data_IF_130177978103
#
_entry.id   IF_130177978103
#
_cell.length_a   1.000
_cell.length_b   1.000
_cell.length_c   1.000
_cell.angle_alpha   90.00
_cell.angle_beta   90.00
_cell.angle_gamma   90.00
#
_symmetry.space_group_name_H-M   'P 1'
#
loop_
_entity.id
_entity.type
_entity.pdbx_description
1 polymer ?
#
# COMPACT_ATOMS: atom_id res chain seq x y z
N UNK A 1 25.59 -15.80 -65.15
CA UNK A 1 25.22 -16.56 -63.71
C UNK A 1 25.30 -15.63 -62.92
N UNK A 2 24.45 -16.01 -61.92
CA UNK A 2 23.96 -14.78 -60.83
C UNK A 2 23.85 -15.77 -59.81
N UNK A 3 24.26 -15.29 -58.67
CA UNK A 3 24.34 -15.92 -57.38
C UNK A 3 23.19 -15.55 -56.63
N UNK A 4 22.97 -16.32 -55.88
CA UNK A 4 21.57 -16.53 -54.91
C UNK A 4 21.62 -15.10 -53.40
N UNK A 5 20.47 -14.46 -52.94
CA UNK A 5 20.36 -13.80 -52.19
C UNK A 5 21.29 -14.25 -50.91
N UNK A 6 22.16 -13.88 -50.45
CA UNK A 6 22.22 -13.90 -48.70
C UNK A 6 21.03 -13.68 -48.32
N UNK A 7 20.31 -14.38 -47.14
CA UNK A 7 19.20 -13.81 -46.12
C UNK A 7 19.89 -13.21 -44.68
N UNK A 8 19.70 -11.69 -44.86
CA UNK A 8 19.72 -10.71 -43.97
C UNK A 8 18.46 -11.69 -42.64
N UNK A 9 18.80 -12.31 -41.54
CA UNK A 9 17.64 -12.29 -40.84
C UNK A 9 17.98 -13.48 -39.69
N UNK A 10 18.89 -13.55 -38.93
CA UNK A 10 18.97 -14.20 -37.73
C UNK A 10 18.35 -13.35 -36.78
N UNK A 11 17.25 -13.78 -36.30
CA UNK A 11 16.28 -13.15 -35.24
C UNK A 11 17.17 -14.66 -34.11
N UNK A 12 18.58 -14.25 -32.95
CA UNK A 12 18.56 -14.89 -31.73
C UNK A 12 17.00 -15.10 -31.27
N UNK A 13 16.87 -16.64 -30.59
CA UNK A 13 16.04 -16.57 -29.68
C UNK A 13 16.47 -16.04 -28.58
N UNK A 14 15.40 -15.83 -27.48
CA UNK A 14 15.58 -15.26 -26.18
C UNK A 14 15.22 -16.20 -25.60
N UNK A 15 16.42 -17.13 -25.15
CA UNK A 15 16.65 -18.30 -24.69
C UNK A 15 16.42 -17.95 -23.41
N UNK A 16 15.37 -18.28 -22.60
CA UNK A 16 15.15 -17.99 -21.17
C UNK A 16 15.20 -19.41 -20.76
N UNK A 17 16.54 -19.35 -20.50
CA UNK A 17 17.09 -21.04 -19.53
C UNK A 17 16.34 -20.74 -18.00
N UNK A 18 15.08 -21.69 -17.97
CA UNK A 18 14.26 -22.01 -16.42
C UNK A 18 15.10 -23.14 -16.02
N UNK A 19 16.10 -23.14 -15.04
CA UNK A 19 16.51 -23.91 -14.30
C UNK A 19 14.93 -25.09 -13.59
N UNK A 20 15.15 -26.38 -14.16
CA UNK A 20 14.18 -27.37 -13.79
C UNK A 20 13.95 -27.73 -12.37
N UNK A 21 15.19 -26.96 -11.72
CA UNK A 21 15.49 -27.35 -10.17
C UNK A 21 15.20 -26.12 -8.99
N UNK A 22 14.59 -25.19 -9.46
CA UNK A 22 14.22 -23.98 -8.07
C UNK A 22 12.43 -24.21 -8.05
N UNK A 23 11.76 -24.33 -6.94
CA UNK A 23 10.27 -24.09 -6.64
C UNK A 23 10.01 -22.69 -6.88
N UNK A 24 8.51 -22.80 -7.14
CA UNK A 24 7.93 -22.00 -7.39
C UNK A 24 8.00 -20.36 -5.81
N UNK A 25 8.28 -19.03 -6.04
CA UNK A 25 8.29 -18.54 -4.58
C UNK A 25 7.02 -18.48 -4.23
N UNK A 26 6.05 -18.83 -5.15
CA UNK A 26 4.22 -18.18 -4.55
C UNK A 26 3.93 -18.51 -3.54
N UNK A 27 4.54 -19.53 -2.85
CA UNK A 27 4.23 -20.36 -1.29
C UNK A 27 4.72 -19.15 0.17
N UNK A 28 5.57 -18.83 -0.28
CA UNK A 28 6.46 -17.51 0.67
C UNK A 28 5.19 -16.45 1.26
N UNK A 29 5.10 -16.18 2.34
CA UNK A 29 4.32 -15.36 2.90
C UNK A 29 4.65 -15.05 4.35
N UNK A 30 4.18 -13.59 4.95
CA UNK A 30 4.63 -13.03 6.36
C UNK A 30 3.65 -13.75 7.23
N UNK A 31 2.50 -14.12 7.05
CA UNK A 31 1.29 -14.14 7.56
C UNK A 31 0.74 -15.79 7.47
N UNK A 32 0.90 -16.55 8.79
CA UNK A 32 0.28 -17.72 8.71
C UNK A 32 -0.85 -17.98 8.79
N UNK A 33 -1.59 -19.12 8.49
CA UNK A 33 -3.35 -19.35 8.39
C UNK A 33 -3.56 -18.82 9.74
N UNK A 34 -3.26 -19.07 10.44
CA UNK A 34 -3.38 -18.68 12.26
C UNK A 34 -4.10 -17.41 13.06
N UNK A 35 -3.23 -17.00 12.01
CA UNK A 35 -3.26 -14.84 12.12
C UNK A 35 -4.24 -14.31 10.84
N UNK A 36 -4.23 -14.99 10.15
CA UNK A 36 -5.02 -14.54 9.04
C UNK A 36 -6.20 -14.83 8.77
N UNK A 37 -6.65 -16.22 9.21
CA UNK A 37 -7.85 -17.20 9.34
C UNK A 37 -8.11 -17.63 7.73
N UNK A 38 -7.04 -17.63 7.23
CA UNK A 38 -7.52 -17.81 5.54
C UNK A 38 -6.25 -19.35 5.35
N UNK A 39 -7.44 -20.21 4.57
CA UNK A 39 -6.83 -21.64 4.36
C UNK A 39 -5.81 -21.34 3.36
N UNK A 40 -4.85 -21.99 3.86
CA UNK A 40 -3.02 -22.43 2.76
C UNK A 40 -3.97 -22.93 1.26
N UNK A 41 -4.84 -23.25 1.04
CA UNK A 41 -5.40 -23.56 0.10
C UNK A 41 -5.89 -22.68 -0.83
N UNK A 42 -5.69 -21.47 -0.63
CA UNK A 42 -6.77 -20.01 -1.31
C UNK A 42 -6.31 -19.99 -2.47
N UNK A 43 -4.78 -20.16 -2.78
CA UNK A 43 -4.74 -19.73 -3.74
C UNK A 43 -4.64 -21.17 -5.26
N UNK A 44 -4.59 -22.09 -4.62
CA UNK A 44 -4.74 -23.94 -4.89
C UNK A 44 -5.76 -24.53 -6.32
N UNK A 45 -6.62 -23.85 -6.05
CA UNK A 45 -7.10 -24.69 -7.13
C UNK A 45 -7.29 -23.17 -8.22
N UNK A 46 -6.94 -21.81 -8.34
CA UNK A 46 -7.22 -20.69 -9.28
C UNK A 46 -5.71 -20.95 -10.40
N UNK A 47 -5.77 -20.59 -11.76
CA UNK A 47 -5.44 -19.93 -12.65
C UNK A 47 -4.05 -19.04 -12.20
N UNK A 48 -2.82 -19.52 -12.48
CA UNK A 48 -1.52 -18.53 -11.69
C UNK A 48 -2.24 -17.02 -12.61
N UNK A 49 -2.35 -17.06 -14.12
CA UNK A 49 -2.75 -16.01 -14.52
C UNK A 49 -3.80 -15.15 -14.58
N UNK A 50 -4.91 -15.65 -13.67
CA UNK A 50 -6.12 -15.40 -13.56
C UNK A 50 -5.65 -14.41 -12.01
N UNK A 51 -5.07 -15.19 -11.40
CA UNK A 51 -4.88 -14.27 -9.97
C UNK A 51 -4.11 -13.40 -10.32
N UNK A 52 -3.00 -13.21 -11.23
CA UNK A 52 -2.03 -11.96 -11.07
C UNK A 52 -3.09 -11.39 -11.87
N UNK A 53 -3.97 -10.84 -12.92
CA UNK A 53 -4.69 -10.41 -13.42
C UNK A 53 -5.43 -9.82 -12.21
N UNK A 54 -6.18 -10.29 -11.56
CA UNK A 54 -7.64 -9.90 -10.61
C UNK A 54 -6.62 -9.06 -9.49
N UNK A 55 -5.32 -9.22 -8.82
CA UNK A 55 -4.56 -8.87 -7.60
C UNK A 55 -4.05 -7.55 -8.65
N UNK A 56 -3.72 -7.16 -9.52
CA UNK A 56 -2.97 -6.49 -10.26
C UNK A 56 -4.41 -5.32 -10.81
N UNK A 57 -5.29 -5.61 -11.19
CA UNK A 57 -6.25 -4.26 -11.50
C UNK A 57 -7.42 -3.94 -10.33
N UNK A 58 -6.75 -4.59 -8.85
CA UNK A 58 -6.92 -3.94 -7.55
C UNK A 58 -6.41 -2.58 -7.44
N UNK A 59 -7.65 -1.90 -7.38
CA UNK A 59 -7.77 0.15 -7.10
C UNK A 59 -6.55 0.29 -5.84
N UNK A 60 -6.05 1.63 -6.01
CA UNK A 60 -5.18 2.04 -4.94
C UNK A 60 -6.32 2.80 -3.54
N UNK A 61 -7.61 3.43 -4.79
CA UNK A 61 -8.03 3.69 -3.34
C UNK A 61 -9.40 3.36 -3.64
N UNK A 62 -9.45 2.80 -1.71
CA UNK A 62 -10.08 2.14 -1.68
C UNK A 62 -11.11 2.00 0.12
N UNK A 63 -11.75 1.91 0.63
CA UNK A 63 -11.74 1.88 2.00
C UNK A 63 -11.11 1.05 3.03
N UNK A 64 -9.95 1.87 4.19
CA UNK A 64 -9.60 1.45 4.79
C UNK A 64 -9.59 -0.11 5.34
N UNK A 65 -10.53 -0.42 5.33
CA UNK A 65 -10.75 -2.07 6.01
C UNK A 65 -10.55 -2.94 4.88
N UNK A 66 -11.23 -2.52 3.35
CA UNK A 66 -10.95 -3.15 2.46
C UNK A 66 -8.98 -3.77 2.10
N UNK A 67 -8.67 -2.17 1.88
CA UNK A 67 -7.27 -2.42 1.70
C UNK A 67 -6.03 -2.81 2.78
N UNK A 68 -6.79 -3.22 3.94
CA UNK A 68 -6.01 -3.72 4.87
C UNK A 68 -6.17 -5.49 4.99
N UNK A 69 -7.32 -5.30 4.19
CA UNK A 69 -7.94 -7.11 4.11
C UNK A 69 -7.16 -7.69 2.66
N UNK A 70 -7.08 -6.63 1.55
CA UNK A 70 -6.37 -6.88 0.53
C UNK A 70 -4.96 -7.23 0.85
N UNK A 71 -3.92 -6.41 1.72
CA UNK A 71 -2.62 -6.92 2.53
C UNK A 71 -2.66 -8.28 3.23
N UNK A 72 -3.56 -8.55 4.04
CA UNK A 72 -3.65 -9.52 4.59
C UNK A 72 -3.70 -10.78 3.34
N UNK A 73 -4.53 -10.96 2.54
CA UNK A 73 -4.83 -11.86 1.51
C UNK A 73 -3.61 -12.01 0.64
N UNK A 74 -2.26 -10.44 0.80
CA UNK A 74 -1.25 -10.86 -0.43
C UNK A 74 0.07 -11.39 0.38
N UNK A 75 -0.13 -11.01 1.87
CA UNK A 75 0.77 -11.64 2.72
C UNK A 75 0.58 -12.90 3.51
N UNK A 76 -0.61 -13.64 3.11
CA UNK A 76 -0.54 -14.74 3.55
C UNK A 76 0.16 -15.62 2.99
N UNK A 77 0.91 -16.91 3.87
CA UNK A 77 1.43 -18.01 3.44
C UNK A 77 0.50 -18.99 2.99
N UNK A 78 0.41 -20.05 1.62
CA UNK A 78 -0.57 -20.15 0.83
C UNK A 78 -0.25 -21.16 -0.02
N UNK A 79 -0.25 -22.35 -0.31
CA UNK A 79 -0.11 -23.35 -1.38
C UNK A 79 -0.21 -22.58 -2.69
N UNK A 80 0.49 -23.16 -3.73
CA UNK A 80 0.60 -22.48 -4.92
C UNK A 80 -0.17 -22.41 -6.12
N UNK A 81 -1.00 -21.60 -6.75
CA UNK A 81 -1.94 -21.70 -7.42
C UNK A 81 -1.52 -23.08 -8.75
N UNK A 82 -2.61 -23.18 -9.38
CA UNK A 82 -2.48 -24.40 -10.79
C UNK A 82 -1.60 -23.67 -11.85
N UNK A 83 -0.36 -23.65 -12.34
CA UNK A 83 0.60 -23.73 -13.69
C UNK A 83 1.28 -22.37 -13.09
N UNK A 84 1.47 -22.60 -11.27
CA UNK A 84 2.43 -22.06 -10.55
C UNK A 84 4.20 -22.70 -11.43
N UNK A 85 4.91 -21.65 -11.55
CA UNK A 85 6.02 -21.98 -11.90
C UNK A 85 7.61 -21.53 -11.15
N UNK A 86 8.85 -21.84 -11.54
CA UNK A 86 9.87 -20.98 -10.92
C UNK A 86 10.33 -19.32 -10.88
N UNK A 87 9.33 -18.73 -11.77
CA UNK A 87 9.15 -17.55 -12.39
C UNK A 87 8.03 -16.87 -11.01
N UNK A 88 7.88 -17.38 -10.25
CA UNK A 88 6.50 -17.39 -9.28
C UNK A 88 6.00 -16.20 -9.34
N UNK A 89 5.02 -15.41 -11.05
CA UNK A 89 4.57 -14.83 -11.15
C UNK A 89 3.68 -13.84 -10.26
N UNK A 90 2.63 -14.88 -9.87
CA UNK A 90 1.60 -14.67 -8.34
C UNK A 90 2.14 -13.80 -7.18
N UNK A 91 3.59 -14.47 -6.89
CA UNK A 91 4.76 -13.82 -6.02
C UNK A 91 5.14 -12.69 -6.18
N UNK A 92 5.63 -12.15 -7.69
CA UNK A 92 6.09 -10.75 -7.84
C UNK A 92 4.70 -9.99 -7.68
N UNK A 93 3.91 -10.39 -8.59
CA UNK A 93 2.37 -9.30 -8.76
C UNK A 93 2.07 -9.25 -6.70
N UNK A 94 2.16 -9.89 -6.03
CA UNK A 94 1.76 -10.12 -4.39
C UNK A 94 2.46 -8.35 -4.19
N UNK A 95 3.74 -8.61 -4.44
CA UNK A 95 5.45 -7.70 -4.43
C UNK A 95 4.91 -6.53 -5.22
N UNK A 96 4.72 -6.44 -6.46
CA UNK A 96 3.95 -5.12 -7.04
C UNK A 96 3.03 -4.83 -6.27
N UNK A 97 2.04 -4.82 -5.96
CA UNK A 97 0.59 -4.49 -5.62
C UNK A 97 1.05 -3.76 -3.91
N UNK A 98 1.91 -4.70 -3.11
CA UNK A 98 2.51 -3.92 -2.05
C UNK A 98 2.94 -2.91 -2.17
N UNK A 99 3.75 -2.72 -3.34
CA UNK A 99 5.02 -1.34 -4.11
C UNK A 99 3.57 0.00 -4.34
N UNK A 100 2.58 -0.67 -4.98
CA UNK A 100 1.44 -0.12 -5.46
C UNK A 100 0.92 1.02 -4.26
N UNK A 101 0.60 0.01 -3.31
CA UNK A 101 0.05 0.35 -1.83
C UNK A 101 0.86 1.33 -1.31
N UNK A 102 2.13 1.20 -1.45
CA UNK A 102 3.19 2.08 -0.40
C UNK A 102 3.54 1.34 0.52
N UNK A 103 3.16 0.46 0.32
CA UNK A 103 3.90 -0.93 1.77
C UNK A 103 4.93 -1.20 1.97
N UNK A 104 5.74 -0.47 1.71
CA UNK A 104 7.34 -0.90 1.63
C UNK A 104 7.84 -1.97 2.21
N UNK A 105 7.32 -1.61 3.70
CA UNK A 105 8.27 -2.62 4.31
C UNK A 105 7.72 -4.21 4.12
N UNK A 106 6.48 -3.89 4.25
CA UNK A 106 5.92 -5.37 3.54
C UNK A 106 6.55 -6.04 2.75
N UNK A 107 6.60 -5.30 1.80
CA UNK A 107 6.89 -5.68 0.39
C UNK A 107 8.41 -5.94 0.43
N UNK A 108 9.31 -4.96 1.31
CA UNK A 108 10.81 -5.50 1.34
C UNK A 108 10.79 -6.99 2.37
N UNK A 109 9.97 -7.00 3.30
CA UNK A 109 10.50 -8.41 3.95
C UNK A 109 9.97 -9.68 3.40
N UNK A 110 9.06 -9.24 2.43
CA UNK A 110 8.31 -10.52 1.84
C UNK A 110 9.36 -10.80 0.93
N UNK A 111 9.96 -10.10 0.10
CA UNK A 111 11.05 -10.05 -0.61
C UNK A 111 12.60 -10.44 -0.50
N UNK A 112 12.66 -9.99 0.94
CA UNK A 112 13.73 -11.04 1.88
C UNK A 112 13.72 -12.16 2.30
N UNK A 113 12.32 -12.59 2.90
CA UNK A 113 12.25 -13.99 3.06
C UNK A 113 12.25 -15.04 1.66
N UNK A 114 11.99 -14.82 0.44
CA UNK A 114 12.06 -14.94 -0.04
C UNK A 114 13.60 -15.31 -1.33
N UNK A 115 14.32 -14.38 -0.42
CA UNK A 115 15.85 -14.30 -1.08
C UNK A 115 16.03 -13.47 -2.43
N UNK A 116 16.54 -11.85 -2.95
CA UNK A 116 16.55 -11.66 -4.11
C UNK A 116 17.93 -12.26 -4.96
N UNK A 117 17.51 -13.22 -5.39
CA UNK A 117 18.20 -13.91 -5.68
C UNK A 117 18.34 -14.32 -7.49
N UNK A 118 17.28 -13.42 -7.86
CA UNK A 118 16.40 -13.78 -9.63
C UNK A 118 16.70 -12.03 -9.75
N UNK A 119 17.23 -12.36 -10.95
CA UNK A 119 16.78 -10.11 -11.41
C UNK A 119 15.29 -10.31 -11.36
N UNK A 120 14.80 -10.81 -11.47
CA UNK A 120 13.21 -9.73 -11.36
C UNK A 120 12.93 -9.61 -9.88
N UNK A 121 13.25 -10.43 -8.71
CA UNK A 121 13.21 -9.82 -6.75
C UNK A 121 14.22 -8.11 -7.24
N UNK A 122 15.53 -9.15 -7.38
CA UNK A 122 16.58 -7.62 -7.10
C UNK A 122 15.84 -6.52 -7.34
N UNK A 123 15.56 -6.29 -8.67
CA UNK A 123 15.13 -5.37 -8.80
C UNK A 123 13.95 -4.35 -8.17
N UNK A 124 13.21 -5.30 -7.80
CA UNK A 124 11.98 -4.44 -6.79
C UNK A 124 12.43 -4.44 -5.18
N UNK A 125 13.70 -5.40 -4.76
CA UNK A 125 14.80 -5.05 -3.71
C UNK A 125 14.93 -3.53 -4.04
N UNK A 126 15.85 -3.50 -5.60
CA UNK A 126 16.69 -2.27 -5.76
C UNK A 126 15.84 -1.13 -5.55
N UNK A 127 14.26 -1.41 -5.86
CA UNK A 127 13.48 0.07 -6.35
C UNK A 127 13.12 0.09 -4.71
N UNK A 128 13.04 -0.79 -3.71
CA UNK A 128 12.73 -0.38 -2.09
C UNK A 128 14.16 0.38 -1.54
N UNK A 129 15.17 -0.66 -2.20
CA UNK A 129 16.24 0.48 -1.55
C UNK A 129 16.54 1.80 -1.92
N UNK A 130 16.37 2.39 -2.64
CA UNK A 130 16.31 3.69 -3.95
C UNK A 130 15.06 4.39 -3.01
N UNK A 131 14.06 3.90 -2.93
CA UNK A 131 12.86 4.35 -2.19
C UNK A 131 12.71 4.78 -0.70
N UNK A 132 13.82 3.86 0.16
CA UNK A 132 13.80 4.39 1.60
C UNK A 132 15.67 5.12 2.20
N UNK A 133 16.03 5.13 0.84
CA UNK A 133 17.24 5.68 1.03
C UNK A 133 18.47 4.44 1.78
N UNK A 134 18.62 2.90 1.20
CA UNK A 134 19.03 1.99 1.69
C UNK A 134 19.75 1.55 0.53
N UNK A 135 19.98 2.50 -0.50
CA UNK A 135 20.65 1.89 -1.90
C UNK A 135 22.31 1.12 -1.51
N UNK A 136 22.97 1.60 -0.78
CA UNK A 136 24.12 1.07 -0.60
C UNK A 136 24.24 -0.57 -0.49
N UNK A 137 23.25 -1.40 0.26
CA UNK A 137 23.16 -2.58 0.72
C UNK A 137 23.24 -3.18 -0.99
N UNK A 138 22.43 -2.69 -1.81
CA UNK A 138 21.66 -3.08 -2.97
C UNK A 138 22.95 -2.96 -3.90
N UNK A 139 23.34 -2.13 -4.12
CA UNK A 139 25.02 -1.91 -4.58
C UNK A 139 26.16 -2.90 -4.50
N UNK A 140 26.30 -2.88 -3.11
CA UNK A 140 27.52 -4.10 -2.83
C UNK A 140 26.77 -4.75 -3.10
N UNK A 141 25.49 -5.53 -2.74
CA UNK A 141 25.48 -7.48 -3.71
C UNK A 141 25.48 -6.92 -5.06
N UNK A 142 24.93 -6.17 -6.02
CA UNK A 142 25.14 -6.48 -7.52
C UNK A 142 26.77 -5.86 -8.14
N UNK A 143 27.99 -5.25 -7.08
CA UNK A 143 28.99 -5.10 -7.23
C UNK A 143 29.35 -6.87 -7.31
N UNK A 144 29.22 -7.43 -6.51
CA UNK A 144 29.69 -8.86 -6.01
C UNK A 144 29.26 -10.27 -7.22
N UNK A 145 27.66 -9.69 -7.65
CA UNK A 145 27.12 -10.40 -8.67
C UNK A 145 26.95 -9.11 -10.10
N UNK A 146 27.13 -9.04 -10.81
CA UNK A 146 26.70 -7.99 -11.67
C UNK A 146 25.92 -8.32 -12.67
N UNK A 147 25.48 -9.64 -13.07
CA UNK A 147 24.47 -10.70 -13.91
C UNK A 147 23.50 -10.14 -13.17
N UNK A 148 23.19 -10.01 -11.74
CA UNK A 148 21.69 -9.82 -11.54
C UNK A 148 21.22 -8.45 -11.11
N UNK A 149 22.10 -7.41 -11.94
CA UNK A 149 21.54 -6.25 -12.10
C UNK A 149 20.42 -5.89 -13.07
N UNK A 150 19.63 -4.99 -12.98
CA UNK A 150 18.38 -5.07 -13.68
C UNK A 150 18.10 -4.54 -15.12
N UNK A 151 19.24 -3.39 -15.08
CA UNK A 151 19.23 -2.34 -16.32
C UNK A 151 21.11 -2.04 -16.21
N UNK A 152 21.45 -1.71 -17.42
CA UNK A 152 22.53 -1.09 -17.62
C UNK A 152 22.60 0.46 -16.64
N UNK A 153 21.84 0.98 -16.84
CA UNK A 153 21.33 2.45 -15.59
C UNK A 153 21.71 2.07 -14.57
N UNK A 154 21.40 0.83 -14.03
CA UNK A 154 21.51 0.37 -12.41
C UNK A 154 22.95 0.23 -12.22
N UNK A 155 23.17 -0.95 -12.95
CA UNK A 155 24.91 -1.05 -12.73
C UNK A 155 25.72 -0.19 -13.14
N UNK A 156 25.83 0.70 -13.95
CA UNK A 156 26.30 2.20 -13.57
C UNK A 156 25.96 3.39 -12.60
N UNK A 157 24.89 3.26 -11.51
CA UNK A 157 24.58 4.18 -10.57
C UNK A 157 25.31 3.54 -9.74
N UNK A 158 25.46 1.93 -9.80
CA UNK A 158 25.97 1.21 -8.12
C UNK A 158 27.42 1.28 -8.26
N UNK A 159 28.41 1.62 -9.60
CA UNK A 159 29.97 1.18 -9.74
C UNK A 159 30.28 2.75 -9.62
N UNK A 160 29.20 3.77 -9.91
CA UNK A 160 30.00 5.01 -9.73
C UNK A 160 29.37 5.39 -7.40
N UNK A 161 27.99 4.71 -7.40
CA UNK A 161 28.23 4.54 -5.94
C UNK A 161 29.34 4.03 -4.89
N UNK A 162 29.51 3.02 -5.31
CA UNK A 162 30.69 1.92 -4.69
C UNK A 162 32.27 2.58 -5.34
N UNK A 163 32.26 3.56 -5.73
CA UNK A 163 33.52 4.79 -6.30
C UNK A 163 34.20 3.82 -7.57
N UNK A 164 33.61 3.29 -7.99
CA UNK A 164 34.38 2.96 -9.52
C UNK A 164 33.88 3.55 -10.60
N UNK A 165 33.72 4.94 -10.82
CA UNK A 165 33.60 6.02 -11.54
C UNK A 165 34.03 5.80 -12.77
N UNK A 166 35.17 5.07 -13.00
CA UNK A 166 36.31 4.98 -14.20
C UNK A 166 35.34 3.48 -15.16
N UNK A 167 34.85 2.78 -14.48
CA UNK A 167 33.94 1.65 -14.98
C UNK A 167 32.88 2.24 -15.19
N UNK A 168 32.51 2.68 -14.42
CA UNK A 168 31.15 3.76 -14.12
C UNK A 168 30.97 4.03 -15.80
N UNK A 169 31.75 5.18 -16.39
CA UNK A 169 32.16 5.62 -17.63
C UNK A 169 32.22 4.75 -18.95
N UNK A 170 32.89 3.86 -18.64
CA UNK A 170 33.96 3.18 -19.47
C UNK A 170 32.29 2.33 -19.95
N UNK A 171 31.50 1.77 -18.80
CA UNK A 171 29.96 0.80 -19.13
C UNK A 171 29.31 2.31 -19.91
N UNK A 172 28.72 2.76 -19.77
CA UNK A 172 28.15 4.32 -20.09
C UNK A 172 28.58 4.33 -21.22
N UNK A 173 29.69 4.60 -22.22
CA UNK A 173 30.12 4.60 -23.38
C UNK A 173 30.03 3.72 -24.41
N UNK A 174 29.85 2.32 -23.56
CA UNK A 174 30.19 1.45 -24.53
C UNK A 174 28.65 0.75 -25.10
N UNK A 175 27.60 1.29 -23.73
CA UNK A 175 25.88 0.29 -24.33
C UNK A 175 25.63 1.72 -24.50
N UNK A 176 25.85 2.55 -24.82
CA UNK A 176 25.10 3.91 -25.54
C UNK A 176 25.20 3.84 -26.81
N UNK A 177 26.28 3.10 -27.00
CA UNK A 177 26.72 2.64 -28.66
C UNK A 177 25.76 1.63 -29.03
N UNK A 178 25.90 0.83 -28.02
CA UNK A 178 25.47 -0.67 -28.61
C UNK A 178 23.71 -0.51 -28.25
N UNK A 179 23.01 0.89 -28.26
CA UNK A 179 21.91 0.84 -28.09
C UNK A 179 20.59 0.92 -26.80
N UNK A 180 22.13 0.09 -25.84
CA UNK A 180 20.88 -0.43 -24.68
C UNK A 180 20.62 0.59 -23.67
N UNK A 181 21.25 1.89 -23.74
CA UNK A 181 20.44 3.45 -23.23
C UNK A 181 19.94 4.15 -23.35
N UNK A 182 18.87 4.67 -23.72
CA UNK A 182 18.39 5.75 -24.61
C UNK A 182 19.03 6.80 -24.08
N UNK A 183 18.48 8.12 -24.96
CA UNK A 183 19.16 9.29 -25.02
C UNK A 183 18.77 10.09 -23.27
N UNK A 184 17.54 9.90 -23.53
CA UNK A 184 17.53 10.34 -22.07
C UNK A 184 17.78 10.12 -20.57
N UNK A 185 18.01 8.47 -20.75
CA UNK A 185 18.83 7.62 -19.39
C UNK A 185 20.28 8.35 -19.69
N UNK A 186 21.23 8.31 -20.88
CA UNK A 186 22.43 8.84 -21.39
C UNK A 186 22.32 10.07 -20.64
N UNK A 187 21.50 10.99 -21.12
CA UNK A 187 21.55 12.61 -20.51
C UNK A 187 21.79 12.59 -18.98
N UNK A 188 21.31 11.91 -18.10
CA UNK A 188 20.93 11.88 -17.07
C UNK A 188 22.27 10.97 -16.36
N UNK A 189 22.56 9.69 -16.53
CA UNK A 189 23.60 9.21 -16.39
C UNK A 189 24.73 10.36 -16.41
N UNK A 190 25.53 10.75 -17.58
CA UNK A 190 26.13 11.68 -17.77
C UNK A 190 26.60 12.74 -16.78
N UNK A 191 25.11 13.46 -16.80
CA UNK A 191 24.84 14.64 -15.45
C UNK A 191 25.33 13.97 -13.72
N UNK A 192 25.05 12.67 -13.65
CA UNK A 192 25.31 11.79 -12.64
C UNK A 192 26.95 11.67 -12.35
N UNK A 193 27.19 11.26 -13.48
CA UNK A 193 28.90 10.67 -12.86
C UNK A 193 29.69 12.42 -13.28
N UNK A 194 29.56 13.28 -13.68
CA UNK A 194 29.84 14.42 -14.22
C UNK A 194 29.33 15.69 -14.06
N UNK A 195 28.85 16.02 -12.48
CA UNK A 195 28.05 16.97 -12.45
C UNK A 195 28.43 18.36 -12.68
N UNK A 196 29.88 18.63 -12.80
CA UNK A 196 30.80 19.76 -13.14
C UNK A 196 30.77 20.23 -14.50
N UNK A 197 30.59 19.29 -15.24
CA UNK A 197 30.43 20.07 -16.89
C UNK A 197 29.42 20.21 -17.31
N UNK A 198 28.31 19.83 -16.20
CA UNK A 198 26.80 20.58 -16.29
C UNK A 198 26.24 21.68 -15.58
N UNK A 199 27.18 22.59 -15.02
CA UNK A 199 27.33 23.60 -13.99
C UNK A 199 26.78 24.87 -14.53
N UNK A 200 25.55 25.42 -14.64
CA UNK A 200 25.23 26.56 -15.24
C UNK A 200 23.96 25.56 -16.83
N UNK A 201 23.70 24.54 -16.97
CA UNK A 201 23.30 24.18 -17.92
C UNK A 201 21.74 24.73 -17.61
N UNK A 202 20.57 24.31 -18.64
CA UNK A 202 19.55 24.32 -17.97
C UNK A 202 18.58 22.57 -17.25
N UNK A 203 17.85 22.48 -16.74
CA UNK A 203 17.44 21.30 -15.65
C UNK A 203 17.47 20.21 -16.82
N UNK A 204 16.95 19.36 -16.78
CA UNK A 204 16.82 18.33 -17.81
C UNK A 204 15.00 18.20 -17.68
N UNK A 205 14.39 17.73 -18.96
CA UNK A 205 12.94 17.25 -18.80
C UNK A 205 12.33 16.72 -18.18
N UNK A 206 11.85 16.38 -17.46
CA UNK A 206 11.09 15.54 -16.45
C UNK A 206 10.96 14.63 -17.09
N UNK A 207 10.98 12.98 -16.75
CA UNK A 207 10.92 11.77 -17.69
C UNK A 207 9.48 11.56 -17.71
N UNK A 208 8.77 11.61 -18.87
CA UNK A 208 7.34 10.90 -18.66
C UNK A 208 6.98 9.79 -17.72
N UNK A 209 7.79 8.55 -17.27
CA UNK A 209 7.77 7.38 -16.27
C UNK A 209 8.84 7.94 -15.69
N UNK A 210 8.88 8.53 -13.83
CA UNK A 210 9.61 8.11 -12.76
C UNK A 210 10.22 6.76 -12.67
N UNK A 211 11.17 6.45 -12.86
CA UNK A 211 11.96 5.20 -11.92
C UNK A 211 12.52 5.61 -10.38
N UNK A 212 12.02 4.61 -9.54
CA UNK A 212 13.36 5.08 -8.06
C UNK A 212 14.56 5.20 -8.68
N UNK A 213 15.28 4.38 -9.44
CA UNK A 213 16.45 5.12 -10.02
C UNK A 213 16.55 6.35 -10.37
N UNK A 214 16.18 6.75 -11.63
CA UNK A 214 15.88 7.95 -12.20
C UNK A 214 15.61 9.05 -11.12
N UNK A 215 14.64 9.01 -10.27
CA UNK A 215 14.11 10.09 -8.77
C UNK A 215 15.38 9.78 -7.79
N UNK A 216 15.97 8.41 -8.16
CA UNK A 216 17.32 9.24 -6.97
C UNK A 216 18.76 9.78 -7.57
N UNK A 217 18.76 9.46 -8.92
CA UNK A 217 19.64 9.99 -9.65
C UNK A 217 19.73 11.46 -10.02
N UNK A 218 18.00 11.96 -9.80
CA UNK A 218 17.89 13.42 -10.00
C UNK A 218 17.93 14.23 -8.61
N UNK A 219 17.97 13.71 -7.98
CA UNK A 219 18.08 13.94 -6.43
C UNK A 219 19.65 14.14 -6.00
N UNK A 220 20.52 13.54 -6.90
CA UNK A 220 21.72 13.26 -6.95
C UNK A 220 22.63 14.38 -7.37
N UNK A 221 21.97 14.94 -8.56
CA UNK A 221 21.94 15.89 -9.54
C UNK A 221 21.75 17.34 -8.85
N UNK A 222 20.80 17.73 -8.16
CA UNK A 222 20.17 18.68 -7.39
C UNK A 222 18.82 19.54 -8.09
N UNK A 223 18.23 18.15 -9.12
CA UNK A 223 17.03 18.55 -10.15
C UNK A 223 15.85 17.52 -9.27
N UNK A 224 16.02 17.35 -7.74
CA UNK A 224 15.26 16.68 -7.30
C UNK A 224 13.67 16.30 -7.59
N UNK A 225 12.83 15.98 -7.84
CA UNK A 225 11.51 16.09 -8.05
C UNK A 225 10.38 16.16 -7.23
N UNK A 226 9.31 16.50 -7.19
CA UNK A 226 8.09 16.53 -6.15
C UNK A 226 7.62 15.26 -6.16
N UNK A 227 7.14 14.87 -4.80
CA UNK A 227 6.54 13.07 -4.51
C UNK A 227 4.86 13.65 -4.84
N UNK A 228 4.49 14.52 -4.87
CA UNK A 228 3.40 14.52 -4.65
C UNK A 228 2.24 14.46 -5.82
N UNK A 229 2.74 14.49 -7.00
CA UNK A 229 2.41 13.63 -8.20
C UNK A 229 2.93 12.09 -8.90
N UNK A 230 3.90 11.93 -7.26
CA UNK A 230 4.48 10.19 -8.13
C UNK A 230 3.72 9.44 -7.55
N UNK A 231 3.72 8.27 -8.12
CA UNK A 231 3.23 7.03 -7.71
C UNK A 231 3.31 7.33 -5.65
N UNK A 232 2.53 5.99 -4.77
CA UNK A 232 2.37 6.91 -3.21
C UNK A 232 3.64 6.15 -2.73
N UNK A 233 4.66 4.99 -3.35
CA UNK A 233 5.82 4.63 -2.61
C UNK A 233 7.29 5.76 -2.71
N UNK A 234 6.36 6.76 -3.95
CA UNK A 234 7.94 7.50 -3.72
C UNK A 234 7.49 8.67 -2.11
N UNK A 235 6.53 8.41 -1.80
CA UNK A 235 6.78 9.10 -0.56
C UNK A 235 6.91 9.05 0.44
N UNK A 236 8.03 7.75 0.47
CA UNK A 236 8.90 7.15 1.72
C UNK A 236 9.76 7.80 1.64
N UNK A 237 10.60 8.56 0.29
CA UNK A 237 11.65 9.26 0.15
C UNK A 237 11.55 10.88 1.10
N UNK A 238 10.32 11.36 1.22
CA UNK A 238 9.86 12.68 2.05
C UNK A 238 10.18 11.79 3.71
N UNK A 239 9.89 11.12 3.93
CA UNK A 239 9.90 10.67 5.30
C UNK A 239 11.54 10.69 5.73
N UNK A 240 12.63 10.86 5.13
CA UNK A 240 13.66 11.28 5.28
C UNK A 240 14.58 11.79 6.31
N UNK A 241 15.30 12.26 7.33
CA UNK A 241 15.53 13.28 8.55
C UNK A 241 15.73 14.40 7.33
N UNK A 242 16.24 14.11 6.41
CA UNK A 242 16.84 15.22 5.08
C UNK A 242 15.62 16.46 4.64
N UNK A 243 14.54 15.71 4.83
CA UNK A 243 13.72 16.57 3.96
C UNK A 243 12.86 17.25 5.44
N UNK A 244 12.42 18.52 4.76
CA UNK A 244 11.95 19.53 6.13
C UNK A 244 10.32 18.88 6.13
N UNK A 245 10.10 18.89 7.37
CA UNK A 245 9.01 18.43 8.38
C UNK A 245 7.78 19.08 7.78
N UNK A 246 7.85 20.04 7.54
CA UNK A 246 5.79 20.19 6.54
C UNK A 246 6.08 18.76 5.27
N UNK A 247 6.87 18.41 4.64
CA UNK A 247 6.89 17.96 3.96
C UNK A 247 6.58 16.02 4.45
N UNK A 248 7.67 16.13 5.61
CA UNK A 248 7.51 14.65 6.11
C UNK A 248 5.92 14.46 6.57
N UNK A 249 5.19 15.33 6.94
CA UNK A 249 4.37 15.52 6.99
C UNK A 249 3.28 14.96 6.70
N UNK A 250 2.97 15.99 5.44
CA UNK A 250 2.71 15.61 4.33
C UNK A 250 2.43 13.95 3.53
N UNK A 251 4.03 13.93 3.59
CA UNK A 251 3.88 11.99 3.08
C UNK A 251 3.42 11.56 4.10
N UNK A 252 3.35 11.63 5.39
CA UNK A 252 3.41 10.74 6.63
C UNK A 252 1.64 10.76 6.39
N UNK A 253 0.67 11.81 6.21
CA UNK A 253 -0.37 12.07 6.42
C UNK A 253 -0.47 10.88 4.42
N UNK A 254 -0.47 11.46 3.68
CA UNK A 254 -0.32 10.28 2.50
C UNK A 254 -0.28 9.10 2.75
N UNK A 255 0.35 8.49 2.94
CA UNK A 255 0.69 7.08 3.36
C UNK A 255 0.19 6.64 4.01
N UNK A 256 -0.18 6.72 5.47
CA UNK A 256 -1.41 6.80 5.96
C UNK A 256 -2.36 6.66 5.60
N UNK A 257 -2.87 7.79 5.09
CA UNK A 257 -4.47 7.36 4.37
C UNK A 257 -4.33 5.99 3.91
N UNK A 258 -3.72 5.77 3.06
CA UNK A 258 -3.72 3.98 2.78
C UNK A 258 -2.99 3.12 2.94
N UNK A 259 -3.10 3.39 4.71
CA UNK A 259 -2.45 2.33 6.03
C UNK A 259 -1.22 1.99 5.31
N UNK A 260 -0.03 2.60 4.67
CA UNK A 260 1.09 2.47 4.14
C UNK A 260 2.40 2.76 5.37
N UNK A 261 1.95 3.41 6.01
CA UNK A 261 2.60 3.44 7.56
C UNK A 261 1.56 3.51 8.69
N UNK A 262 2.21 3.30 10.04
CA UNK A 262 1.39 2.90 11.18
C UNK A 262 1.27 3.90 11.91
N UNK A 263 -0.05 4.15 12.81
CA UNK A 263 -0.33 5.35 13.54
C UNK A 263 0.67 5.72 14.24
N UNK A 264 1.99 5.10 14.78
CA UNK A 264 2.90 5.31 15.28
C UNK A 264 3.93 6.22 14.89
N UNK A 265 3.89 5.70 13.52
CA UNK A 265 4.72 6.77 12.60
C UNK A 265 4.02 7.93 12.33
N UNK A 266 3.06 8.11 11.71
CA UNK A 266 2.08 9.57 11.52
C UNK A 266 2.31 10.24 13.34
N UNK A 267 2.23 9.76 14.10
CA UNK A 267 2.14 10.63 15.38
C UNK A 267 3.29 10.89 16.21
N UNK A 268 4.55 10.13 15.61
CA UNK A 268 6.36 10.74 15.22
C UNK A 268 6.64 11.82 14.52
N UNK A 269 5.76 12.05 13.19
CA UNK A 269 6.19 12.89 12.40
C UNK A 269 4.75 14.48 13.15
N UNK A 270 3.97 14.24 13.31
CA UNK A 270 3.20 15.25 14.21
C UNK A 270 3.63 15.70 15.19
N UNK A 271 4.26 15.04 16.20
CA UNK A 271 4.79 15.40 17.69
C UNK A 271 6.31 15.76 17.46
N UNK A 272 7.05 14.89 16.55
CA UNK A 272 8.69 15.48 16.05
C UNK A 272 8.95 17.03 16.93
N UNK A 273 8.27 18.04 16.07
CA UNK A 273 9.14 19.47 16.17
C UNK A 273 7.51 20.37 16.78
N UNK A 274 7.75 21.82 16.92
CA UNK A 274 7.04 22.54 17.25
C UNK A 274 6.38 23.34 16.04
N UNK A 275 5.25 23.63 15.42
CA UNK A 275 4.21 24.09 14.12
C UNK A 275 4.75 25.52 14.17
N UNK A 276 5.82 26.03 13.39
CA UNK A 276 6.61 26.89 13.11
C UNK A 276 5.85 28.17 12.29
N UNK A 277 4.01 28.33 12.00
CA UNK A 277 3.85 29.08 11.68
C UNK A 277 1.97 28.38 11.66
N UNK A 278 0.71 29.01 11.25
CA UNK A 278 -0.45 28.84 11.18
C UNK A 278 -0.76 28.11 9.73
N UNK A 279 -1.86 27.58 9.52
CA UNK A 279 -2.43 27.20 8.30
C UNK A 279 -1.86 25.84 8.05
N UNK A 280 -2.77 24.93 7.26
CA UNK A 280 -2.88 23.80 6.89
C UNK A 280 -2.48 22.85 8.06
N UNK A 281 -1.38 21.76 7.37
CA UNK A 281 -0.39 21.01 8.36
C UNK A 281 -0.16 21.23 9.17
N UNK A 282 0.33 22.82 9.75
CA UNK A 282 0.70 23.51 10.85
C UNK A 282 -0.37 23.60 12.14
N UNK A 283 -1.67 23.90 11.63
CA UNK A 283 -2.85 23.56 12.53
C UNK A 283 -3.19 22.19 13.08
N UNK A 284 -3.07 21.09 11.82
CA UNK A 284 -3.32 20.10 12.14
C UNK A 284 -1.93 19.62 13.23
N UNK A 285 -1.11 19.82 12.72
CA UNK A 285 0.04 19.60 14.12
C UNK A 285 -0.08 19.55 15.05
N UNK A 286 -0.40 21.18 15.20
CA UNK A 286 -0.77 21.51 16.71
C UNK A 286 -2.01 21.07 17.29
N UNK A 287 -3.02 20.87 16.93
CA UNK A 287 -4.76 20.02 17.05
C UNK A 287 -4.03 18.89 17.75
N UNK A 288 -3.56 17.85 16.89
CA UNK A 288 -3.14 16.66 17.40
C UNK A 288 -1.68 16.62 18.68
N UNK A 289 -0.99 17.72 18.68
CA UNK A 289 -0.35 17.61 19.69
C UNK A 289 -0.47 17.83 21.47
N UNK A 290 -1.73 19.09 21.16
CA UNK A 290 -2.51 19.28 22.09
C UNK A 290 -3.40 18.22 22.60
N UNK A 291 -4.17 17.90 21.88
CA UNK A 291 -5.04 15.90 22.35
C UNK A 291 -4.13 15.48 23.05
N UNK A 292 -2.99 15.22 21.71
CA UNK A 292 -1.92 13.74 22.45
C UNK A 292 -1.13 13.92 23.61
N UNK A 293 -1.25 15.36 24.20
CA UNK A 293 -0.18 15.85 25.66
C UNK A 293 -1.35 15.36 26.28
N UNK A 294 -2.87 16.13 25.67
CA UNK A 294 -3.89 15.30 26.83
C UNK A 294 -4.24 14.46 27.14
N UNK A 295 -4.29 13.38 26.27
CA UNK A 295 -4.31 11.68 26.55
C UNK A 295 -2.85 11.82 27.28
N UNK A 296 -1.73 12.24 27.08
CA UNK A 296 -0.71 11.59 27.92
C UNK A 296 -0.74 11.92 29.56
N UNK A 297 -1.05 12.68 29.91
CA UNK A 297 -1.39 13.69 31.19
C UNK A 297 -2.40 13.08 31.57
N UNK A 298 -3.78 12.22 30.96
CA UNK A 298 -4.54 11.44 31.64
C UNK A 298 -5.97 12.89 32.17
N UNK A 299 -5.52 13.78 31.46
CA UNK A 299 -6.51 14.62 31.85
C UNK A 299 -7.78 14.70 31.22
N UNK A 300 -8.62 14.64 31.87
CA UNK A 300 -10.26 14.33 31.07
C UNK A 300 -10.83 15.63 30.70
N UNK A 301 -10.87 16.82 30.93
CA UNK A 301 -11.46 17.99 30.90
C UNK A 301 -10.41 18.39 29.54
N UNK A 302 -8.84 18.29 29.59
CA UNK A 302 -8.18 18.48 28.48
C UNK A 302 -8.51 17.50 27.37
N UNK A 303 -9.06 16.63 27.64
CA UNK A 303 -9.15 15.48 26.14
C UNK A 303 -10.39 15.82 25.94
N UNK A 304 -11.69 16.18 26.66
CA UNK A 304 -12.59 16.57 26.01
C UNK A 304 -12.96 17.75 25.69
N UNK A 305 -11.74 18.99 25.67
CA UNK A 305 -11.56 20.08 25.22
C UNK A 305 -11.18 20.04 23.94
N UNK A 306 -10.27 19.35 23.09
CA UNK A 306 -9.16 19.35 22.52
C UNK A 306 -9.30 17.92 21.37
N UNK A 307 -10.00 16.98 21.63
CA UNK A 307 -10.51 15.63 21.09
C UNK A 307 -11.40 16.22 19.37
N UNK A 308 -12.51 17.29 19.97
CA UNK A 308 -13.29 17.90 18.71
C UNK A 308 -12.29 17.96 17.57
N UNK A 309 -11.09 18.84 17.55
CA UNK A 309 -10.57 20.15 17.00
C UNK A 309 -8.99 18.78 16.34
N UNK A 310 -8.83 17.59 17.35
CA UNK A 310 -7.79 16.91 16.75
C UNK A 310 -8.73 16.03 15.71
N UNK A 311 -10.14 15.39 15.98
CA UNK A 311 -10.15 14.31 15.01
C UNK A 311 -10.65 15.54 13.78
N UNK A 312 -11.34 16.74 13.52
CA UNK A 312 -11.38 17.50 12.43
C UNK A 312 -10.09 17.98 11.86
N UNK A 313 -8.60 17.33 12.09
CA UNK A 313 -7.63 17.37 11.54
C UNK A 313 -7.10 16.00 10.94
N UNK A 314 -7.79 15.14 11.85
CA UNK A 314 -7.74 13.77 11.29
C UNK A 314 -8.67 13.84 10.14
N UNK A 315 -9.83 14.20 9.76
CA UNK A 315 -10.85 14.08 9.15
C UNK A 315 -10.54 14.83 7.45
N UNK A 316 -9.72 16.14 7.71
CA UNK A 316 -9.20 16.52 7.00
C UNK A 316 -7.92 16.18 6.43
N UNK A 317 -6.86 15.41 7.11
CA UNK A 317 -5.65 14.58 6.80
C UNK A 317 -6.47 13.12 5.95
N UNK A 318 -7.59 12.74 6.05
CA UNK A 318 -8.05 12.04 5.90
C UNK A 318 -6.88 10.25 6.73
N UNK A 319 -7.17 10.81 7.90
CA UNK A 319 -6.01 9.57 9.00
C UNK A 319 -6.88 8.95 9.63
N UNK A 320 -8.61 9.38 9.43
CA UNK A 320 -9.03 8.81 10.93
C UNK A 320 -9.24 7.40 11.24
N UNK A 321 -8.35 6.32 10.37
CA UNK A 321 -8.47 5.19 11.29
C UNK A 321 -7.12 5.22 11.92
N UNK A 322 -6.12 5.76 11.45
CA UNK A 322 -4.95 5.69 12.18
C UNK A 322 -4.62 6.70 13.64
N UNK A 323 -5.86 7.48 13.40
CA UNK A 323 -6.01 8.33 14.96
C UNK A 323 -7.02 7.02 15.97
N UNK A 324 -7.99 6.50 15.45
CA UNK A 324 -8.45 5.64 15.96
C UNK A 324 -8.05 4.42 16.39
N UNK A 325 -7.30 3.83 15.27
CA UNK A 325 -5.97 2.72 16.10
C UNK A 325 -5.46 3.01 17.30
N UNK A 326 -5.01 4.37 17.04
CA UNK A 326 -3.68 4.81 18.51
C UNK A 326 -4.57 5.16 19.50
N UNK A 327 -5.55 6.31 19.71
CA UNK A 327 -5.93 6.28 20.91
C UNK A 327 -7.43 5.74 20.82
N UNK A 328 -7.79 4.80 20.47
CA UNK A 328 -9.38 4.78 21.01
C UNK A 328 -9.44 4.19 22.86
N UNK A 329 -8.41 3.42 22.68
CA UNK A 329 -7.98 2.83 24.37
C UNK A 329 -8.32 3.98 25.21
N UNK A 330 -7.39 5.09 25.63
CA UNK A 330 -7.22 6.27 26.03
C UNK A 330 -8.49 6.94 26.00
N UNK A 331 -9.52 6.88 25.13
CA UNK A 331 -10.88 7.68 24.83
C UNK A 331 -11.66 6.66 25.59
N UNK A 332 -11.37 5.45 25.86
CA UNK A 332 -12.99 4.23 26.20
C UNK A 332 -12.34 4.48 27.84
N UNK A 333 -11.44 4.57 28.75
CA UNK A 333 -10.78 4.85 29.62
C UNK A 333 -11.02 6.20 30.17
N UNK A 334 -11.38 7.27 29.47
CA UNK A 334 -12.03 8.48 29.72
C UNK A 334 -13.47 8.54 30.37
N UNK A 335 -13.90 9.30 31.22
CA UNK A 335 -15.35 9.64 31.17
C UNK A 335 -15.51 10.70 30.65
N UNK A 336 -16.33 10.85 29.16
CA UNK A 336 -16.18 11.60 28.33
C UNK A 336 -17.91 12.00 28.40
N UNK A 337 -18.41 13.25 28.24
CA UNK A 337 -19.68 13.42 27.94
C UNK A 337 -20.20 14.57 26.79
N UNK A 338 -21.20 14.25 26.28
CA UNK A 338 -21.55 15.22 25.50
C UNK A 338 -20.82 15.13 23.90
N UNK A 339 -20.37 16.12 23.22
CA UNK A 339 -20.15 15.94 21.70
C UNK A 339 -18.62 15.21 21.75
N UNK A 340 -17.32 15.31 22.88
CA UNK A 340 -16.26 14.37 22.96
C UNK A 340 -16.99 12.81 22.91
N UNK A 341 -17.94 12.46 24.15
CA UNK A 341 -18.63 11.38 24.21
C UNK A 341 -18.74 10.80 22.70
N UNK A 342 -19.51 11.77 21.81
CA UNK A 342 -20.29 11.02 20.43
C UNK A 342 -18.68 10.89 19.42
N UNK A 343 -18.03 11.39 19.50
CA UNK A 343 -16.72 11.61 19.08
C UNK A 343 -15.74 10.14 19.31
N UNK A 344 -15.80 10.43 21.01
CA UNK A 344 -14.68 8.77 21.29
C UNK A 344 -15.95 7.92 21.02
N UNK A 345 -16.87 7.83 20.70
CA UNK A 345 -18.02 6.14 20.44
C UNK A 345 -17.18 6.14 18.72
N UNK A 346 -17.59 7.54 18.01
CA UNK A 346 -17.65 7.38 16.62
C UNK A 346 -15.82 6.90 16.37
N UNK A 347 -14.58 7.12 16.60
CA UNK A 347 -13.35 6.97 16.97
C UNK A 347 -13.27 5.42 17.08
N UNK A 348 -14.29 4.90 18.28
CA UNK A 348 -13.96 3.35 18.86
C UNK A 348 -14.44 2.60 17.45
N UNK A 349 -15.74 2.96 17.24
CA UNK A 349 -16.70 2.55 16.12
C UNK A 349 -15.52 1.64 14.71
N UNK A 350 -14.14 2.88 14.64
CA UNK A 350 -13.62 2.69 13.18
C UNK A 350 -12.09 2.20 13.81
N UNK A 351 -11.79 1.68 15.45
CA UNK A 351 -10.76 0.56 15.82
C UNK A 351 -10.86 -0.84 16.04
N UNK A 352 -10.11 -1.76 16.19
CA UNK A 352 -10.34 -2.52 16.13
C UNK A 352 -11.15 -3.33 17.20
N UNK A 353 -11.31 -2.32 18.84
CA UNK A 353 -12.47 -2.73 19.49
C UNK A 353 -13.74 -1.97 19.21
N UNK A 354 -14.23 -2.30 17.53
CA UNK A 354 -15.70 -1.58 17.60
C UNK A 354 -17.09 -2.46 18.30
N UNK A 355 -16.21 -3.59 18.10
CA UNK A 355 -17.78 -4.35 18.98
C UNK A 355 -17.94 -3.82 20.35
N UNK A 356 -16.69 -3.91 20.72
CA UNK A 356 -16.78 -3.06 22.47
C UNK A 356 -17.58 -1.88 22.76
N UNK A 357 -16.95 -1.23 22.10
CA UNK A 357 -17.51 0.24 22.12
C UNK A 357 -18.90 0.17 21.80
N UNK A 358 -19.07 -0.35 20.79
CA UNK A 358 -21.25 -0.57 20.71
C UNK A 358 -21.52 -1.14 21.49
N UNK A 359 -21.09 -2.55 22.66
CA UNK A 359 -21.40 -2.58 23.13
C UNK A 359 -21.88 -1.76 24.63
N UNK A 360 -20.87 -0.86 25.13
CA UNK A 360 -20.67 0.24 26.23
C UNK A 360 -21.76 1.48 25.51
N UNK A 361 -21.81 1.47 24.41
CA UNK A 361 -22.75 2.76 23.80
C UNK A 361 -24.10 2.05 23.53
N UNK A 362 -24.33 1.27 24.04
CA UNK A 362 -25.77 0.65 23.64
C UNK A 362 -27.33 1.64 24.57
N UNK A 363 -26.74 1.88 25.62
CA UNK A 363 -27.43 2.89 26.55
C UNK A 363 -27.40 4.40 26.36
N UNK A 364 -26.60 4.57 25.20
CA UNK A 364 -26.37 6.26 25.10
C UNK A 364 -27.31 6.69 23.62
N UNK A 365 -27.20 7.82 23.41
CA UNK A 365 -28.07 8.34 22.69
C UNK A 365 -27.13 8.66 21.02
N UNK A 366 -26.34 7.90 20.87
CA UNK A 366 -25.19 8.18 19.89
C UNK A 366 -26.31 7.00 18.66
N UNK A 367 -26.15 7.15 17.25
CA UNK A 367 -26.69 6.35 16.13
C UNK A 367 -26.87 4.71 16.36
N UNK A 368 -28.14 4.36 16.82
CA UNK A 368 -28.37 3.29 16.99
C UNK A 368 -28.05 2.25 15.93
N UNK A 369 -28.14 2.57 14.45
CA UNK A 369 -27.95 1.47 13.73
C UNK A 369 -26.44 1.59 13.48
N UNK A 370 -25.93 2.36 13.91
CA UNK A 370 -23.94 1.68 13.82
C UNK A 370 -23.47 1.00 15.19
N UNK A 371 -24.57 1.16 16.10
CA UNK A 371 -24.01 0.35 17.03
C UNK A 371 -24.72 -0.89 16.73
N UNK A 372 -25.84 -1.54 15.89
CA UNK A 372 -26.82 -2.41 15.87
C UNK A 372 -25.33 -2.86 14.53
N UNK A 373 -24.66 -2.39 14.00
CA UNK A 373 -24.17 -2.61 12.90
C UNK A 373 -22.75 -3.83 13.66
N UNK A 374 -22.33 -2.88 14.33
CA UNK A 374 -21.03 -3.16 15.36
C UNK A 374 -20.79 -4.21 15.75
N UNK A 375 -21.67 -4.55 16.59
CA UNK A 375 -22.90 -5.92 17.29
C UNK A 375 -22.62 -6.83 15.97
N UNK A 376 -23.04 -6.88 14.65
CA UNK A 376 -23.43 -7.55 13.56
C UNK A 376 -24.88 -7.71 13.34
N UNK A 377 -25.75 -7.17 13.91
CA UNK A 377 -27.23 -7.04 14.23
C UNK A 377 -27.72 -5.89 13.59
N UNK A 378 -27.62 -5.15 12.93
CA UNK A 378 -27.95 -4.19 11.93
C UNK A 378 -29.35 -4.39 11.97
N UNK A 379 -29.97 -5.58 11.34
CA UNK A 379 -31.39 -5.98 11.29
C UNK A 379 -32.29 -5.11 12.84
N UNK A 380 -31.89 -4.90 13.69
CA UNK A 380 -32.46 -4.85 14.88
C UNK A 380 -32.90 -3.44 15.25
N UNK A 381 -32.62 -2.59 13.76
CA UNK A 381 -32.87 -0.96 13.82
C UNK A 381 -34.02 -0.80 12.36
N UNK A 382 -34.95 0.06 12.63
CA UNK A 382 -35.34 0.50 10.95
C UNK A 382 -34.78 1.28 10.59
N UNK A 383 -34.04 1.27 9.53
CA UNK A 383 -33.47 2.31 8.09
C UNK A 383 -34.55 2.72 7.12
N UNK A 384 -34.35 3.61 6.59
CA UNK A 384 -34.71 4.28 5.05
C UNK A 384 -33.53 4.21 4.51
N UNK A 385 -32.39 4.51 4.65
CA UNK A 385 -31.42 4.82 3.56
C UNK A 385 -30.65 4.10 2.87
N UNK A 386 -30.93 3.85 1.54
CA UNK A 386 -30.60 2.93 0.47
C UNK A 386 -29.20 2.03 1.04
N UNK A 387 -28.30 3.10 1.83
CA UNK A 387 -26.70 1.90 1.70
C UNK A 387 -27.41 1.12 3.27
N UNK A 388 -27.81 1.75 3.84
CA UNK A 388 -28.25 1.23 5.35
C UNK A 388 -29.08 -0.44 4.97
N UNK A 389 -30.24 0.32 4.38
CA UNK A 389 -30.93 -1.47 3.53
C UNK A 389 -29.99 -2.09 2.89
N UNK A 390 -29.03 -1.97 1.88
CA UNK A 390 -27.85 -2.63 1.47
C UNK A 390 -27.30 -3.44 2.42
N UNK A 391 -26.57 -2.71 3.26
CA UNK A 391 -25.99 -3.43 4.35
C UNK A 391 -27.10 -4.93 5.30
N UNK A 392 -28.25 -3.48 5.51
CA UNK A 392 -28.99 -4.70 6.45
C UNK A 392 -29.29 -6.38 5.72
N UNK A 393 -29.66 -6.01 4.39
CA UNK A 393 -30.02 -7.44 3.44
C UNK A 393 -28.89 -8.33 3.14
N UNK A 394 -27.75 -7.90 3.48
CA UNK A 394 -26.65 -9.03 3.57
C UNK A 394 -26.07 -9.38 4.64
N UNK A 395 -26.63 -8.58 6.05
CA UNK A 395 -26.60 -8.94 7.24
C UNK A 395 -28.06 -9.91 7.81
N UNK A 396 -28.88 -10.07 6.60
CA UNK A 396 -30.08 -10.33 6.62
C UNK A 396 -30.30 -11.83 5.76
N UNK A 397 -28.97 -12.54 5.81
CA UNK A 397 -28.90 -13.35 5.14
C UNK A 397 -29.13 -14.10 3.56
N UNK A 398 -29.51 -12.56 2.56
CA UNK A 398 -28.47 -12.38 1.41
C UNK A 398 -27.75 -13.62 0.99
N UNK A 399 -28.09 -13.93 0.17
CA UNK A 399 -27.17 -15.09 -0.82
C UNK A 399 -26.24 -14.27 -1.53
N UNK A 400 -25.16 -14.67 -1.48
CA UNK A 400 -23.96 -13.96 -2.72
C UNK A 400 -23.84 -14.22 -4.01
N UNK A 401 -23.71 -13.57 -5.11
CA UNK A 401 -23.90 -13.79 -6.40
C UNK A 401 -23.51 -15.35 -6.40
N UNK A 402 -24.46 -16.24 -7.29
CA UNK A 402 -24.26 -17.58 -7.89
C UNK A 402 -22.81 -17.67 -8.56
N UNK A 403 -22.00 -16.91 -9.40
CA UNK A 403 -20.84 -17.10 -10.19
C UNK A 403 -20.00 -16.99 -8.66
N UNK A 404 -19.76 -16.37 -7.62
CA UNK A 404 -18.92 -16.17 -6.59
C UNK A 404 -19.34 -17.20 -5.88
N UNK A 405 -20.06 -17.69 -5.51
CA UNK A 405 -20.71 -18.87 -5.21
C UNK A 405 -20.01 -20.23 -5.26
N UNK A 406 -20.19 -20.51 -7.21
CA UNK A 406 -19.53 -21.63 -7.40
C UNK A 406 -17.91 -21.46 -7.53
N UNK A 407 -17.19 -20.04 -7.70
CA UNK A 407 -15.83 -19.68 -7.33
C UNK A 407 -15.41 -20.35 -5.62
N UNK A 408 -16.50 -20.33 -4.86
CA UNK A 408 -15.97 -21.10 -3.36
C UNK A 408 -16.14 -22.47 -3.39
N UNK A 409 -16.94 -22.91 -3.97
CA UNK A 409 -17.52 -24.82 -3.84
C UNK A 409 -16.44 -25.13 -4.42
N UNK A 410 -15.96 -23.91 -5.67
CA UNK A 410 -14.66 -24.96 -6.57
C UNK A 410 -13.30 -24.68 -6.06
N UNK A 411 -13.49 -24.78 -4.75
CA UNK A 411 -12.10 -24.42 -3.88
C UNK A 411 -11.15 -22.86 -4.45
N UNK A 412 -11.83 -22.27 -5.34
CA UNK A 412 -11.08 -20.91 -5.38
C UNK A 412 -11.46 -19.83 -4.56
N UNK A 413 -11.48 -19.87 -3.18
CA UNK A 413 -11.53 -18.77 -2.45
C UNK A 413 -10.92 -17.34 -2.75
N UNK A 414 -9.56 -17.64 -2.87
CA UNK A 414 -8.79 -16.07 -2.72
C UNK A 414 -9.69 -15.64 -4.37
N UNK A 415 -9.42 -16.19 -5.04
CA UNK A 415 -10.39 -15.66 -6.49
C UNK A 415 -11.36 -15.28 -6.07
N UNK A 416 -12.83 -15.71 -6.26
CA UNK A 416 -13.41 -15.18 -5.41
C UNK A 416 -13.64 -13.88 -4.75
N UNK A 417 -12.46 -13.87 -3.71
CA UNK A 417 -12.24 -12.66 -2.75
C UNK A 417 -11.88 -11.61 -3.30
N UNK A 418 -10.83 -12.12 -4.49
CA UNK A 418 -10.19 -10.51 -5.01
C UNK A 418 -11.79 -10.10 -6.08
N UNK A 419 -12.21 -11.27 -6.58
CA UNK A 419 -13.44 -10.13 -7.47
C UNK A 419 -14.44 -9.55 -5.98
N UNK A 420 -14.22 -10.01 -5.07
CA UNK A 420 -15.79 -9.83 -4.23
C UNK A 420 -15.07 -7.39 -3.38
N UNK A 421 -14.03 -7.41 -3.36
CA UNK A 421 -13.07 -6.66 -3.45
C UNK A 421 -13.64 -5.34 -4.81
N UNK A 422 -12.88 -6.13 -5.89
CA UNK A 422 -13.71 -4.92 -7.13
C UNK A 422 -15.26 -4.91 -7.08
N UNK A 423 -16.30 -5.62 -6.60
CA UNK A 423 -17.71 -5.73 -6.43
C UNK A 423 -17.29 -4.87 -5.00
N UNK A 424 -17.17 -4.72 -4.18
CA UNK A 424 -17.04 -3.98 -3.04
C UNK A 424 -17.04 -1.96 -3.20
N UNK A 425 -15.84 -2.22 -4.52
CA UNK A 425 -15.75 -0.65 -4.70
C UNK A 425 -16.77 -0.26 -5.75
N UNK A 426 -17.32 -1.11 -6.43
CA UNK A 426 -18.74 -0.46 -6.67
C UNK A 426 -19.74 -0.19 -5.75
N UNK A 427 -20.00 -1.53 -4.77
CA UNK A 427 -20.96 -0.81 -3.68
C UNK A 427 -20.47 0.58 -3.41
N UNK A 428 -19.75 0.94 -2.96
CA UNK A 428 -18.73 2.44 -2.49
C UNK A 428 -19.02 3.49 -3.28
N UNK A 429 -18.91 3.17 -4.67
CA UNK A 429 -19.12 4.21 -5.63
C UNK A 429 -21.12 4.25 -5.62
N UNK A 430 -21.68 3.87 -5.11
CA UNK A 430 -23.20 3.83 -4.91
C UNK A 430 -24.23 2.92 -5.75
N UNK A 431 -23.62 1.76 -5.86
CA UNK A 431 -24.14 0.43 -6.27
C UNK A 431 -24.58 -0.56 -5.10
N UNK A 432 -25.53 -0.18 -4.77
CA UNK A 432 -26.45 -1.03 -3.73
C UNK A 432 -26.33 -2.53 -3.53
N UNK A 433 -26.70 -2.74 -4.94
CA UNK A 433 -26.78 -4.52 -5.24
C UNK A 433 -25.39 -5.21 -5.27
N UNK A 434 -24.54 -4.45 -5.96
CA UNK A 434 -22.92 -4.46 -5.62
C UNK A 434 -22.87 -4.78 -4.16
N UNK A 435 -22.99 -3.81 -3.21
CA UNK A 435 -22.57 -3.87 -1.76
C UNK A 435 -23.08 -4.76 -1.42
N UNK A 436 -24.63 -5.10 -1.68
CA UNK A 436 -25.56 -6.09 -0.75
C UNK A 436 -24.27 -7.88 -1.03
N UNK A 437 -24.33 -7.99 -2.63
CA UNK A 437 -23.86 -8.99 -3.07
C UNK A 437 -22.32 -8.90 -2.54
N UNK A 438 -21.15 -7.68 -2.12
CA UNK A 438 -20.05 -8.11 -1.40
C UNK A 438 -19.77 -8.64 -0.23
N UNK A 439 -20.33 -7.96 0.65
CA UNK A 439 -21.30 -8.27 1.95
C UNK A 439 -21.60 -9.89 2.43
N UNK A 440 -22.32 -10.33 1.66
CA UNK A 440 -22.92 -11.43 1.46
C UNK A 440 -22.20 -12.32 1.48
N UNK A 441 -21.20 -12.17 0.12
CA UNK A 441 -19.70 -13.31 0.64
C UNK A 441 -19.40 -13.44 1.39
N UNK A 442 -18.63 -12.25 1.98
CA UNK A 442 -17.38 -12.01 2.93
C UNK A 442 -18.54 -12.81 4.00
N UNK A 443 -19.92 -12.94 4.50
CA UNK A 443 -19.98 -13.31 5.95
C UNK A 443 -19.92 -15.12 5.44
N UNK A 444 -20.86 -14.97 4.35
CA UNK A 444 -20.91 -16.77 4.06
C UNK A 444 -19.53 -17.15 4.55
N UNK A 445 -18.33 -16.48 3.97
CA UNK A 445 -16.98 -17.38 4.10
C UNK A 445 -16.18 -16.91 5.43
N UNK A 446 -17.21 -16.44 6.16
CA UNK A 446 -16.35 -16.42 7.36
C UNK A 446 -15.65 -14.63 7.60
N UNK A 447 -15.78 -14.35 6.76
CA UNK A 447 -14.91 -12.75 6.91
C UNK A 447 -16.39 -11.56 7.29
N UNK A 448 -16.62 -12.02 8.70
CA UNK A 448 -17.55 -11.43 9.58
C UNK A 448 -16.75 -10.27 9.97
N UNK A 449 -15.71 -9.71 10.38
CA UNK A 449 -15.28 -8.95 11.21
C UNK A 449 -14.65 -7.81 9.61
N UNK A 450 -13.78 -8.42 8.65
CA UNK A 450 -13.33 -7.41 7.50
C UNK A 450 -15.68 -7.04 7.38
N UNK A 451 -16.46 -7.16 6.79
CA UNK A 451 -18.00 -7.11 6.16
C UNK A 451 -18.05 -6.00 7.17
N UNK A 452 -18.26 -6.19 8.90
CA UNK A 452 -18.64 -5.26 9.90
C UNK A 452 -17.62 -4.14 9.71
N UNK A 453 -16.44 -3.90 9.90
CA UNK A 453 -15.32 -2.84 9.92
C UNK A 453 -15.58 -1.99 8.24
N UNK A 454 -15.77 -2.79 6.96
CA UNK A 454 -16.13 -2.36 5.39
C UNK A 454 -17.50 -1.74 5.64
N UNK A 455 -18.14 -1.67 6.46
CA UNK A 455 -19.56 -1.41 6.32
C UNK A 455 -19.86 -0.30 7.23
N UNK A 456 -19.70 -0.35 8.93
CA UNK A 456 -19.45 0.96 9.55
C UNK A 456 -17.98 1.87 9.08
N UNK A 457 -17.05 1.66 8.13
CA UNK A 457 -15.93 2.75 7.52
C UNK A 457 -17.21 3.16 6.39
N UNK A 458 -18.02 2.77 6.21
CA UNK A 458 -18.64 2.80 4.35
C UNK A 458 -19.49 4.30 5.23
N UNK A 459 -20.15 3.99 6.57
CA UNK A 459 -21.62 4.62 6.80
C UNK A 459 -20.19 5.86 7.74
N UNK A 460 -19.49 5.23 8.45
CA UNK A 460 -18.61 6.76 9.13
C UNK A 460 -17.81 8.03 8.40
N UNK A 461 -17.24 7.32 7.43
CA UNK A 461 -16.14 7.92 6.70
C UNK A 461 -16.74 8.88 5.15
N UNK A 462 -17.00 9.81 5.53
CA UNK A 462 -17.06 10.97 4.74
C UNK A 462 -16.44 11.20 3.59
N UNK A 463 -16.19 10.27 2.32
CA UNK A 463 -15.92 9.94 1.28
C UNK A 463 -16.31 10.56 0.27
N UNK A 464 -16.40 11.73 -0.12
CA UNK A 464 -17.01 12.38 -1.57
C UNK A 464 -16.54 11.27 -2.48
N UNK A 465 -17.50 10.59 -3.47
CA UNK A 465 -17.18 10.09 -4.72
C UNK A 465 -16.87 10.92 -5.60
#
# INVERSE_FOLDING_TARGET
MMEPPVSHGATSPRVTVTPLDRPSKDPIGLLPADVTGLPPTIWSSSNEDTLVTLLMAERIEMLPAIQEFVKVLILAEADPPLNASPSGRLFLARVDKLLDLGAIEPAKALIEQAEPDTAALFRRWFDVALLTGTENDACDVMGQKPSIAPTYSARIFCLARNGDWSTAALTLNTHRVLGDITQSEEMLLTRFLDPEIFEGEPPLDPPARISPLMFRMHEAIGEGLITADLPLAFSHADLRPTVGWKSQIEAAERLARHGAVSENVLQDFYTAHTPAASGGVWDRARAVQRFDRAVTNQDADAIALTLPAAWAAMKQARTEIQFSKLYTQALQDTELSGDARSIAITVGLLSPNYEEVAINAETTSYDPFLIALARGRPQEVRVTSPTALAIQAAFNGAQPPAVLQTLVDDGKLGEALLRTTAIFNHGYAGDFRSLTDALSLMRTVGLEDVARRAALQLMILERAT
#
